data_IF_460732970818
#
_entry.id   IF_460732970818
#
_cell.length_a   1.000
_cell.length_b   1.000
_cell.length_c   1.000
_cell.angle_alpha   90.00
_cell.angle_beta   90.00
_cell.angle_gamma   90.00
#
_symmetry.space_group_name_H-M   'P 1'
#
loop_
_entity.id
_entity.type
_entity.pdbx_description
1 polymer ?
#
# COMPACT_ATOMS: atom_id res chain seq x y z
N UNK A 1 -6.83 -16.67 -6.44
CA UNK A 1 -6.10 -15.42 -5.73
C UNK A 1 -7.03 -15.10 -4.82
N UNK A 2 -6.93 -14.42 -3.50
CA UNK A 2 -7.19 -13.81 -2.81
C UNK A 2 -6.43 -13.48 -1.63
N UNK A 3 -7.61 -12.12 -1.03
CA UNK A 3 -6.72 -11.38 -0.27
C UNK A 3 -7.14 -11.33 1.54
N UNK A 4 -6.12 -11.45 2.21
CA UNK A 4 -6.33 -12.33 3.79
C UNK A 4 -5.79 -11.83 4.18
N UNK A 5 -5.41 -11.38 5.64
CA UNK A 5 -4.99 -11.28 7.26
C UNK A 5 -3.63 -11.84 7.20
N UNK A 6 -2.68 -11.21 6.77
CA UNK A 6 -1.24 -12.12 7.10
C UNK A 6 -1.07 -12.08 8.85
N UNK A 7 -0.09 -13.34 9.13
CA UNK A 7 0.53 -13.03 10.42
C UNK A 7 1.67 -12.20 10.56
N UNK A 8 1.64 -11.32 11.65
CA UNK A 8 2.79 -10.76 11.87
C UNK A 8 4.07 -11.49 10.93
N UNK A 9 4.60 -12.92 11.42
CA UNK A 9 5.56 -13.72 11.12
C UNK A 9 5.67 -13.73 9.57
N UNK A 10 4.38 -13.93 8.76
CA UNK A 10 3.80 -14.03 7.58
C UNK A 10 4.62 -12.50 7.04
N UNK A 11 4.21 -11.20 7.41
CA UNK A 11 4.58 -10.28 6.76
C UNK A 11 5.79 -9.59 6.96
N UNK A 12 6.88 -9.97 7.73
CA UNK A 12 8.25 -9.80 8.76
C UNK A 12 8.82 -10.23 7.12
N UNK A 13 8.76 -11.75 7.21
CA UNK A 13 9.19 -13.02 6.25
C UNK A 13 9.41 -11.62 4.55
N UNK A 14 7.89 -11.31 4.63
CA UNK A 14 7.87 -11.01 3.44
C UNK A 14 8.56 -9.48 2.71
N UNK A 15 8.20 -8.30 3.70
CA UNK A 15 8.29 -7.03 3.75
C UNK A 15 10.24 -6.84 4.01
N UNK A 16 10.70 -8.13 4.25
CA UNK A 16 12.12 -7.85 4.66
C UNK A 16 12.51 -7.95 3.36
N UNK A 17 12.80 -8.87 2.51
CA UNK A 17 13.21 -9.65 1.16
C UNK A 17 12.71 -8.47 -0.23
N UNK A 18 11.01 -8.10 -0.14
CA UNK A 18 10.79 -7.23 -0.98
C UNK A 18 11.68 -6.33 -1.48
N UNK A 19 11.56 -6.20 -2.68
CA UNK A 19 12.69 -5.11 -3.84
C UNK A 19 11.77 -3.44 -3.40
N UNK A 20 10.64 -3.89 -2.95
CA UNK A 20 9.87 -2.54 -2.81
C UNK A 20 9.72 -1.85 -1.13
N UNK A 21 10.44 -2.78 -0.26
CA UNK A 21 10.81 -2.62 1.14
C UNK A 21 11.23 -1.22 1.29
N UNK A 22 10.56 -0.75 2.30
CA UNK A 22 11.12 0.24 3.05
C UNK A 22 10.68 0.66 4.49
N UNK A 23 11.09 1.40 5.40
CA UNK A 23 10.71 1.37 6.87
C UNK A 23 9.53 1.18 7.36
N UNK A 24 8.93 2.22 6.60
CA UNK A 24 7.91 2.18 6.94
C UNK A 24 6.52 1.52 6.50
N UNK A 25 7.38 0.48 5.81
CA UNK A 25 6.25 -0.64 5.88
C UNK A 25 6.64 -1.81 6.63
N UNK A 26 7.33 -1.27 7.45
CA UNK A 26 8.06 -2.72 8.03
C UNK A 26 6.98 -3.18 9.93
N UNK A 27 7.63 -3.94 10.54
CA UNK A 27 6.96 -4.76 11.58
C UNK A 27 7.55 -3.59 12.80
N UNK A 28 9.05 -3.15 12.59
CA UNK A 28 9.72 -2.51 13.50
C UNK A 28 8.84 -1.00 13.75
N UNK A 29 8.84 -0.82 12.58
CA UNK A 29 7.54 0.76 12.53
C UNK A 29 6.75 0.58 13.12
N UNK A 30 5.44 -0.33 13.25
CA UNK A 30 4.61 -0.35 13.66
C UNK A 30 4.68 -0.41 15.47
N UNK A 31 5.87 -1.32 15.87
CA UNK A 31 6.42 -1.02 17.36
C UNK A 31 6.70 0.18 18.22
N UNK A 32 7.11 1.03 16.96
CA UNK A 32 7.55 2.15 17.47
C UNK A 32 6.09 3.39 17.21
N UNK A 33 4.56 3.23 17.29
CA UNK A 33 3.65 3.59 16.94
C UNK A 33 2.76 2.86 17.93
N UNK A 34 3.20 1.76 19.32
CA UNK A 34 2.47 1.40 19.52
C UNK A 34 1.46 2.51 20.81
N UNK A 35 2.61 3.20 20.81
CA UNK A 35 1.86 4.88 22.22
C UNK A 35 1.03 5.06 21.63
N UNK A 36 0.78 5.56 20.19
CA UNK A 36 0.08 6.38 19.64
C UNK A 36 -1.71 5.85 18.98
N UNK A 37 -2.13 4.88 19.75
CA UNK A 37 -3.36 4.16 19.74
C UNK A 37 -3.93 4.06 18.11
N UNK A 38 -3.20 3.86 17.15
CA UNK A 38 -3.43 2.58 16.32
C UNK A 38 -3.52 1.51 16.42
N UNK A 39 -4.13 0.78 15.66
CA UNK A 39 -4.55 -0.37 15.10
C UNK A 39 -3.53 -0.84 14.09
N UNK A 40 -2.97 -2.24 13.89
CA UNK A 40 -2.26 -2.50 12.64
C UNK A 40 -2.74 -3.51 12.47
N UNK A 41 -2.86 -3.73 10.94
CA UNK A 41 -3.51 -4.69 9.83
C UNK A 41 -2.32 -5.35 8.57
N UNK A 42 -1.84 -6.26 8.62
CA UNK A 42 -0.94 -6.84 7.66
C UNK A 42 -1.93 -7.81 6.88
N UNK A 43 -1.72 -7.38 5.64
CA UNK A 43 -2.96 -7.25 4.49
C UNK A 43 -2.09 -8.12 3.20
N UNK A 44 -1.97 -9.02 2.61
CA UNK A 44 -1.32 -9.99 2.05
C UNK A 44 -2.72 -10.41 0.75
N UNK A 45 -2.10 -10.60 -0.58
CA UNK A 45 -2.72 -10.94 -1.73
C UNK A 45 -2.42 -12.62 -2.20
N UNK A 46 -2.37 -14.06 -1.39
CA UNK A 46 -2.22 -14.82 -1.76
C UNK A 46 -2.37 -15.65 -3.01
N UNK A 47 -1.72 -16.47 -3.70
CA UNK A 47 -1.71 -17.68 -5.01
C UNK A 47 -2.54 -18.41 -4.48
N UNK A 48 -2.82 -20.02 -5.06
CA UNK A 48 -3.70 -21.01 -4.41
C UNK A 48 -2.87 -21.79 -3.45
N UNK A 49 -1.27 -21.58 -3.62
CA UNK A 49 0.03 -22.27 -3.21
C UNK A 49 0.11 -21.43 -2.26
N UNK A 50 -0.44 -20.27 -1.47
CA UNK A 50 -0.25 -19.46 -0.60
C UNK A 50 1.13 -18.77 0.12
N UNK A 51 1.46 -18.61 -1.77
CA UNK A 51 2.63 -18.09 -1.63
C UNK A 51 2.19 -16.30 -1.62
N UNK A 52 2.74 -15.44 -1.51
CA UNK A 52 2.32 -13.75 -0.79
C UNK A 52 2.83 -13.44 -2.37
N UNK A 53 1.69 -12.92 -3.07
CA UNK A 53 1.96 -11.56 -4.65
C UNK A 53 2.31 -10.13 -4.10
N UNK A 54 1.41 -9.87 -3.09
CA UNK A 54 1.43 -8.42 -2.67
C UNK A 54 1.58 -8.31 -1.61
N UNK A 55 1.54 -6.94 -0.55
CA UNK A 55 0.91 -6.64 0.62
C UNK A 55 1.18 -5.52 0.51
N UNK A 56 0.48 -5.25 1.76
CA UNK A 56 0.72 -3.81 2.85
C UNK A 56 0.35 -3.68 4.13
N UNK A 57 0.77 -2.62 4.63
CA UNK A 57 0.61 -2.29 6.50
C UNK A 57 -0.43 -1.67 6.21
N UNK A 58 -1.41 -1.62 7.06
CA UNK A 58 -2.79 -0.30 7.54
C UNK A 58 -2.58 0.06 8.74
N UNK A 59 -2.32 1.09 9.20
CA UNK A 59 -2.59 1.38 10.40
C UNK A 59 -3.75 2.54 10.33
N UNK A 60 -4.97 1.98 11.67
CA UNK A 60 -6.18 1.90 11.72
C UNK A 60 -6.58 3.24 13.00
N UNK A 61 -6.96 4.29 12.37
CA UNK A 61 -7.79 4.74 14.18
C UNK A 61 -9.21 4.83 13.61
N UNK A 62 -9.91 4.75 14.60
CA UNK A 62 -11.42 4.16 15.22
C UNK A 62 -12.15 4.98 16.29
N UNK A 63 -11.60 6.03 15.95
CA UNK A 63 -12.36 7.39 16.73
C UNK A 63 -12.96 8.35 16.25
N UNK A 64 -14.72 7.71 16.48
CA UNK A 64 -15.77 7.73 15.73
C UNK A 64 -15.89 7.52 14.57
N UNK A 65 -14.97 7.62 13.35
CA UNK A 65 -15.25 7.24 11.95
C UNK A 65 -13.41 6.29 12.03
N UNK A 66 -13.84 4.93 11.44
CA UNK A 66 -12.44 4.38 10.95
C UNK A 66 -12.10 5.12 9.62
N UNK A 67 -10.96 5.22 10.15
CA UNK A 67 -9.78 5.77 8.79
C UNK A 67 -8.34 4.97 9.25
N UNK A 68 -7.66 4.67 8.09
CA UNK A 68 -6.37 3.85 7.61
C UNK A 68 -5.52 5.34 7.28
N UNK A 69 -4.07 4.14 7.00
CA UNK A 69 -3.05 4.97 6.73
C UNK A 69 -2.10 3.70 5.98
N UNK A 70 -1.70 4.13 4.83
CA UNK A 70 -0.77 3.40 4.38
C UNK A 70 0.44 3.96 4.07
N UNK A 71 1.36 3.55 5.16
CA UNK A 71 2.64 4.32 4.83
C UNK A 71 3.88 3.69 3.96
N UNK A 72 4.07 4.48 3.19
CA UNK A 72 5.27 4.09 2.22
C UNK A 72 4.57 3.36 0.79
N UNK A 73 3.42 3.51 0.65
CA UNK A 73 2.35 2.81 -0.46
C UNK A 73 2.53 0.47 -0.08
N UNK A 74 2.10 0.34 -1.16
CA UNK A 74 2.22 -1.25 -1.65
C UNK A 74 3.62 -1.83 -1.37
N UNK A 75 3.71 -2.98 -1.04
CA UNK A 75 4.60 -4.17 -1.18
C UNK A 75 4.03 -5.25 -2.41
N UNK A 76 4.55 -4.24 -3.33
CA UNK A 76 4.03 -4.95 -4.64
C UNK A 76 5.05 -5.03 -5.78
N UNK A 77 5.37 -5.64 -7.06
CA UNK A 77 5.94 -5.51 -7.91
C UNK A 77 4.87 -4.00 -8.66
N UNK A 78 5.35 -3.20 -9.25
CA UNK A 78 4.58 -2.30 -9.40
C UNK A 78 4.61 -2.36 -11.29
N UNK A 79 6.15 -2.99 -11.91
CA UNK A 79 5.74 -3.17 -12.87
C UNK A 79 4.94 -4.39 -13.62
N UNK A 80 4.56 -5.30 -12.77
CA UNK A 80 3.00 -5.99 -13.16
C UNK A 80 1.82 -5.45 -13.55
N UNK A 81 1.77 -5.18 -14.03
CA UNK A 81 0.16 -3.61 -14.05
C UNK A 81 -0.95 -4.97 -13.59
N UNK A 82 -0.99 -6.30 -14.08
CA UNK A 82 -2.31 -7.26 -14.02
C UNK A 82 -2.46 -7.78 -12.51
N UNK A 83 -1.12 -7.48 -11.81
CA UNK A 83 -0.79 -7.67 -10.43
C UNK A 83 -1.38 -6.76 -9.67
N UNK A 84 -0.97 -5.23 -9.75
CA UNK A 84 -0.86 -4.28 -9.41
C UNK A 84 -2.59 -4.01 -9.10
N UNK A 85 -3.24 -3.94 -10.33
CA UNK A 85 -5.14 -4.01 -10.63
C UNK A 85 -5.69 -5.00 -10.04
N UNK A 86 -5.22 -5.97 -9.92
CA UNK A 86 -5.65 -7.30 -8.74
C UNK A 86 -5.87 -6.97 -7.77
N UNK A 87 -4.49 -6.82 -7.40
CA UNK A 87 -4.17 -6.41 -5.81
C UNK A 87 -5.23 -4.89 -5.32
N UNK A 88 -5.70 -3.76 -5.80
CA UNK A 88 -6.23 -2.61 -5.75
C UNK A 88 -7.60 -3.37 -5.72
N UNK A 89 -8.34 -4.12 -6.60
CA UNK A 89 -9.29 -4.24 -6.61
C UNK A 89 -9.70 -5.00 -5.25
N UNK A 90 -9.02 -6.10 -5.11
CA UNK A 90 -9.49 -6.99 -3.82
C UNK A 90 -9.23 -5.82 -2.57
N UNK A 91 -8.07 -4.81 -2.52
CA UNK A 91 -8.06 -4.36 -1.33
C UNK A 91 -9.17 -3.33 -1.22
N UNK A 92 -9.58 -2.89 -2.28
CA UNK A 92 -10.68 -1.60 -1.95
C UNK A 92 -12.21 -2.79 -1.49
N UNK A 93 -12.37 -3.45 -2.32
CA UNK A 93 -13.48 -4.68 -1.80
C UNK A 93 -12.89 -4.99 0.00
N UNK A 94 -12.31 -5.03 0.23
CA UNK A 94 -11.69 -5.37 1.86
C UNK A 94 -11.94 -4.36 2.65
N UNK A 95 -11.56 -2.99 1.92
CA UNK A 95 -11.93 -1.82 2.89
C UNK A 95 -12.99 -1.15 2.98
N UNK A 96 -14.27 -1.79 1.95
CA UNK A 96 -15.31 -1.51 2.67
C UNK A 96 -16.19 -2.04 2.98
N UNK A 97 -15.78 -3.72 2.85
CA UNK A 97 -16.21 -4.55 4.23
C UNK A 97 -15.62 -4.48 5.69
N UNK A 98 -14.52 -3.73 5.79
CA UNK A 98 -14.16 -3.56 6.91
C UNK A 98 -14.33 -2.27 7.47
N UNK A 99 -15.44 -1.46 6.92
CA UNK A 99 -15.79 -0.36 7.18
C UNK A 99 -15.10 1.14 7.36
N UNK A 100 -14.15 0.98 6.13
CA UNK A 100 -13.02 2.01 6.27
C UNK A 100 -13.86 3.32 5.50
N UNK A 101 -14.00 4.02 6.49
CA UNK A 101 -14.42 5.44 5.88
C UNK A 101 -13.12 5.97 4.91
N UNK A 102 -12.51 6.04 4.94
CA UNK A 102 -11.47 7.06 4.34
C UNK A 102 -9.51 6.52 4.85
N UNK A 103 -9.29 6.42 3.53
CA UNK A 103 -7.41 5.77 3.77
C UNK A 103 -6.81 6.74 2.86
N UNK A 104 -5.24 6.85 3.71
CA UNK A 104 -4.34 8.38 3.22
C UNK A 104 -3.37 7.14 2.79
N UNK A 105 -2.71 6.74 1.19
CA UNK A 105 -1.77 6.18 0.81
C UNK A 105 -0.68 7.15 0.25
N UNK A 106 0.53 7.23 1.16
CA UNK A 106 1.75 7.63 0.83
C UNK A 106 2.96 6.73 0.30
N UNK A 107 2.53 6.59 -1.75
CA UNK A 107 3.41 6.28 -1.99
C UNK A 107 4.59 6.69 -2.14
N UNK A 108 6.18 5.66 -2.15
CA UNK A 108 7.39 5.91 -2.76
C UNK A 108 7.76 6.27 -4.37
N UNK A 109 6.80 5.48 -4.88
CA UNK A 109 7.07 5.61 -6.48
C UNK A 109 6.99 7.33 -7.31
N UNK A 110 8.12 7.81 -8.17
CA UNK A 110 7.68 8.75 -8.69
C UNK A 110 6.44 8.90 -9.84
N UNK A 111 6.07 9.46 -10.07
CA UNK A 111 4.93 9.95 -11.01
C UNK A 111 5.76 10.02 -12.32
N UNK A 112 6.36 11.13 -12.66
CA UNK A 112 7.37 11.19 -13.85
C UNK A 112 8.44 11.85 -13.91
N UNK A 113 9.80 10.97 -14.31
CA UNK A 113 11.13 11.83 -14.00
C UNK A 113 11.89 12.17 -15.25
N UNK A 114 12.31 13.46 -15.16
CA UNK A 114 12.58 14.38 -16.43
C UNK A 114 14.18 14.21 -16.24
N UNK A 115 15.06 14.45 -16.93
CA UNK A 115 16.59 15.15 -16.82
C UNK A 115 16.87 16.42 -17.47
N UNK A 116 17.55 16.86 -17.13
CA UNK A 116 18.12 18.11 -17.40
C UNK A 116 17.34 18.94 -18.72
N UNK A 117 17.61 18.08 -19.51
CA UNK A 117 17.02 18.37 -21.05
C UNK A 117 15.78 18.26 -21.23
N UNK A 118 14.84 18.23 -20.26
CA UNK A 118 13.23 17.66 -20.22
C UNK A 118 13.29 16.83 -20.51
N UNK A 119 13.56 15.83 -21.17
CA UNK A 119 13.51 14.61 -21.77
C UNK A 119 12.79 13.45 -20.42
N UNK A 120 11.76 12.87 -20.41
CA UNK A 120 11.46 12.16 -19.66
C UNK A 120 12.03 10.45 -19.50
N UNK A 121 12.34 10.10 -18.40
CA UNK A 121 13.26 8.93 -18.48
C UNK A 121 12.38 8.22 -18.00
N UNK A 122 11.42 8.78 -16.96
CA UNK A 122 11.02 7.07 -16.29
C UNK A 122 8.94 8.33 -16.36
N UNK A 123 8.36 7.14 -16.68
CA UNK A 123 6.50 7.65 -16.56
C UNK A 123 5.80 6.25 -15.83
N UNK A 124 5.70 6.67 -14.69
CA UNK A 124 4.94 5.80 -14.17
C UNK A 124 2.92 6.04 -13.69
N UNK A 125 2.66 6.57 -15.24
CA UNK A 125 1.19 7.46 -15.48
C UNK A 125 0.59 6.09 -15.32
N UNK A 126 0.87 5.11 -15.95
CA UNK A 126 -0.01 3.67 -15.72
C UNK A 126 -0.34 3.08 -14.64
N UNK A 127 0.70 3.29 -13.42
CA UNK A 127 0.35 2.75 -12.20
C UNK A 127 -0.85 3.76 -11.49
N UNK A 128 -0.44 5.22 -11.67
CA UNK A 128 -1.41 6.36 -11.24
C UNK A 128 -2.86 6.28 -12.07
N UNK A 129 -3.12 5.28 -12.98
CA UNK A 129 -4.71 5.11 -13.88
C UNK A 129 -4.86 4.13 -13.23
N UNK A 130 -4.05 3.23 -12.61
CA UNK A 130 -4.08 1.65 -12.07
C UNK A 130 -5.06 2.56 -10.57
N UNK A 131 -4.55 3.36 -9.93
CA UNK A 131 -4.93 3.39 -8.80
C UNK A 131 -5.92 4.66 -8.66
N UNK A 132 -6.50 5.10 -9.55
CA UNK A 132 -7.82 6.14 -10.28
C UNK A 132 -8.69 5.02 -9.92
N UNK A 133 -8.46 4.59 -11.10
CA UNK A 133 -9.45 3.43 -11.38
C UNK A 133 -10.27 2.68 -10.02
N UNK A 134 -9.76 2.55 -9.01
CA UNK A 134 -9.90 2.22 -7.82
C UNK A 134 -10.50 3.09 -6.68
N UNK A 135 -10.23 4.36 -7.08
CA UNK A 135 -10.80 5.59 -6.22
C UNK A 135 -9.22 5.64 -5.41
N UNK A 136 -8.29 5.65 -5.26
CA UNK A 136 -6.82 6.41 -4.60
C UNK A 136 -6.30 7.57 -5.82
N UNK A 137 -6.73 8.22 -5.58
CA UNK A 137 -6.75 9.71 -6.16
C UNK A 137 -5.81 10.57 -5.11
N UNK A 138 -4.77 11.33 -6.25
CA UNK A 138 -4.02 12.39 -5.47
C UNK A 138 -4.19 12.92 -5.25
N UNK A 139 -3.79 13.69 -4.11
CA UNK A 139 -4.61 15.02 -3.50
C UNK A 139 -2.76 16.07 -3.65
N UNK A 140 -3.27 17.12 -4.15
CA UNK A 140 -2.01 18.02 -3.63
C UNK A 140 -1.68 18.54 -2.31
N UNK A 141 -0.35 18.11 -2.14
CA UNK A 141 -0.22 18.51 -0.85
C UNK A 141 0.71 19.72 -0.82
N UNK A 142 -0.59 20.79 -0.25
CA UNK A 142 0.15 22.08 0.29
C UNK A 142 0.86 21.89 1.65
N UNK A 143 2.12 21.91 1.12
CA UNK A 143 3.23 22.58 2.55
C UNK A 143 3.09 23.71 2.69
N UNK A 144 2.18 23.58 4.40
CA UNK A 144 2.10 24.60 5.15
C UNK A 144 3.01 24.62 5.86
#
# INVERSE_FOLDING_TARGET
>A
MKLIELTETQYRNYSRIHKEKNYCQTVEYTNLLENKKYNKNYIGLIDDSDNVLGATLILSSNLGIKKGIIPGGFLIDYTNKDLLDTFCKYLKDYLKKSNYVYVSMFPLFRYKVYNNKRVLLQDNSEIVSILNKYNFVATEYTNR
#
